data_IF_911921157264
#
_entry.id   IF_911921157264
#
_cell.length_a   1.000
_cell.length_b   1.000
_cell.length_c   1.000
_cell.angle_alpha   90.00
_cell.angle_beta   90.00
_cell.angle_gamma   90.00
#
_symmetry.space_group_name_H-M   'P 1'
#
loop_
_entity.id
_entity.type
_entity.pdbx_description
1 polymer ?
#
# COMPACT_ATOMS: atom_id res chain seq x y z
N UNK A 1 -13.53 1.10 -10.74
CA UNK A 1 -13.06 -0.10 -11.62
C UNK A 1 -12.54 -1.20 -10.47
N UNK A 2 -12.53 -2.45 -11.53
CA UNK A 2 -12.44 -3.83 -10.31
C UNK A 2 -11.51 -4.25 -10.83
N UNK A 3 -10.57 -5.15 -9.18
CA UNK A 3 -9.52 -5.66 -9.64
C UNK A 3 -8.94 -5.95 -11.05
N UNK A 4 -9.46 -6.78 -12.05
CA UNK A 4 -8.91 -7.32 -13.13
C UNK A 4 -8.80 -6.10 -14.21
N UNK A 5 -8.86 -4.91 -14.08
CA UNK A 5 -8.31 -3.70 -15.10
C UNK A 5 -6.89 -3.61 -14.72
N UNK A 6 -6.56 -4.33 -13.65
CA UNK A 6 -4.89 -3.72 -13.22
C UNK A 6 -3.91 -4.64 -13.91
N UNK A 7 -4.77 -5.63 -14.48
CA UNK A 7 -3.96 -6.70 -15.46
C UNK A 7 -4.07 -6.77 -17.06
N UNK A 8 -4.64 -5.80 -17.37
CA UNK A 8 -5.12 -4.52 -18.80
C UNK A 8 -4.07 -4.16 -19.34
N UNK A 9 -3.48 -3.45 -18.55
CA UNK A 9 -2.74 -2.59 -18.21
C UNK A 9 -1.04 -3.22 -18.56
N UNK A 10 -0.63 -4.23 -19.81
CA UNK A 10 0.56 -4.76 -19.34
C UNK A 10 2.26 -4.06 -19.76
N UNK A 11 3.36 -4.40 -18.97
CA UNK A 11 4.03 -3.21 -18.66
C UNK A 11 5.17 -3.91 -19.74
N UNK A 12 4.93 -5.04 -20.54
CA UNK A 12 6.15 -5.25 -21.73
C UNK A 12 5.79 -4.49 -22.54
N UNK A 13 4.39 -4.09 -23.30
CA UNK A 13 4.10 -3.73 -24.23
C UNK A 13 4.08 -1.87 -23.60
N UNK A 14 3.14 -1.53 -22.93
CA UNK A 14 3.16 0.29 -22.28
C UNK A 14 4.22 0.46 -21.57
N UNK A 15 5.31 0.38 -22.81
CA UNK A 15 6.79 1.41 -22.10
C UNK A 15 7.14 2.13 -22.60
N UNK A 16 6.08 3.29 -23.20
CA UNK A 16 6.03 4.34 -23.88
C UNK A 16 4.88 5.09 -24.28
N UNK A 17 4.85 6.61 -24.28
CA UNK A 17 3.55 7.49 -24.40
C UNK A 17 2.55 7.23 -26.14
N UNK A 18 3.20 6.61 -26.56
CA UNK A 18 2.47 6.39 -27.87
C UNK A 18 1.75 5.21 -27.68
N UNK A 19 2.17 3.96 -27.17
CA UNK A 19 1.47 2.95 -26.80
C UNK A 19 0.84 3.27 -25.93
N UNK A 20 0.95 3.65 -24.70
CA UNK A 20 0.11 4.21 -23.45
C UNK A 20 -1.39 4.40 -23.77
N UNK A 21 -0.64 5.68 -24.97
CA UNK A 21 -1.75 6.66 -25.59
C UNK A 21 -2.66 5.78 -26.44
N UNK A 22 -2.36 5.00 -27.25
CA UNK A 22 -3.47 3.65 -28.09
C UNK A 22 -3.80 3.25 -27.38
N UNK A 23 -3.38 2.72 -26.63
CA UNK A 23 -4.19 1.61 -25.24
C UNK A 23 -5.41 2.12 -24.94
N UNK A 24 -5.28 3.51 -24.20
CA UNK A 24 -6.37 4.57 -23.78
C UNK A 24 -7.61 4.89 -24.61
N UNK A 25 -7.08 4.80 -25.95
CA UNK A 25 -7.76 5.15 -27.36
C UNK A 25 -9.04 4.02 -27.57
N UNK A 26 -8.53 3.14 -27.43
CA UNK A 26 -9.46 1.72 -27.90
C UNK A 26 -9.50 0.89 -26.63
N UNK A 27 -9.48 1.07 -25.25
CA UNK A 27 -10.12 0.69 -24.22
C UNK A 27 -10.33 2.46 -23.30
N UNK A 28 -11.30 2.95 -23.45
CA UNK A 28 -11.45 3.78 -22.81
C UNK A 28 -12.31 3.73 -20.90
N UNK A 29 -12.39 2.91 -20.80
CA UNK A 29 -12.62 2.15 -19.77
C UNK A 29 -12.07 1.97 -18.74
N UNK A 30 -10.78 1.94 -18.86
CA UNK A 30 -9.37 1.83 -18.25
C UNK A 30 -8.69 3.43 -18.00
N UNK A 31 -9.65 4.29 -18.55
CA UNK A 31 -9.33 6.07 -18.13
C UNK A 31 -9.60 6.19 -16.30
N UNK A 32 -8.87 6.24 -16.07
CA UNK A 32 -8.53 5.88 -14.40
C UNK A 32 -8.34 7.50 -13.68
N UNK A 33 -7.90 8.69 -14.96
CA UNK A 33 -8.00 9.64 -14.31
C UNK A 33 -8.46 10.75 -15.94
N UNK A 34 -9.26 11.68 -15.45
CA UNK A 34 -10.06 12.42 -16.71
C UNK A 34 -9.27 13.81 -16.38
N UNK A 35 -8.81 14.52 -17.50
CA UNK A 35 -8.46 16.08 -17.68
C UNK A 35 -9.75 16.35 -18.74
N UNK A 36 -10.24 16.99 -17.99
CA UNK A 36 -11.59 18.01 -18.31
C UNK A 36 -11.20 19.24 -18.58
N UNK A 37 -12.16 19.88 -19.84
CA UNK A 37 -11.99 21.24 -20.12
C UNK A 37 -13.18 21.99 -19.12
N UNK A 38 -12.67 22.94 -18.40
CA UNK A 38 -14.05 23.33 -17.56
C UNK A 38 -15.04 24.17 -18.83
N UNK A 39 -14.14 24.96 -19.80
CA UNK A 39 -15.70 25.66 -19.79
C UNK A 39 -16.66 24.98 -21.20
N UNK A 40 -16.64 23.51 -21.43
CA UNK A 40 -17.50 23.27 -21.83
C UNK A 40 -17.22 21.47 -21.62
N UNK A 41 -17.06 20.88 -20.49
CA UNK A 41 -16.80 19.90 -19.95
C UNK A 41 -16.57 18.57 -20.76
N UNK A 42 -15.65 18.87 -21.96
CA UNK A 42 -15.03 17.90 -22.89
C UNK A 42 -13.75 17.39 -22.05
N UNK A 43 -13.39 16.13 -22.48
CA UNK A 43 -11.63 16.00 -22.45
C UNK A 43 -11.02 16.46 -22.65
N UNK A 44 -9.91 17.19 -22.07
CA UNK A 44 -9.14 18.16 -22.62
C UNK A 44 -7.79 17.41 -23.22
N UNK A 45 -7.35 16.15 -22.78
CA UNK A 45 -6.24 15.16 -23.21
C UNK A 45 -6.57 14.09 -22.68
N UNK A 46 -5.83 13.06 -23.23
CA UNK A 46 -6.09 11.54 -22.47
C UNK A 46 -4.75 11.65 -21.38
N UNK A 47 -4.72 11.25 -20.14
CA UNK A 47 -4.06 11.73 -19.07
C UNK A 47 -3.42 9.84 -19.50
N UNK A 48 -2.03 9.68 -19.34
CA UNK A 48 -1.58 8.47 -19.59
C UNK A 48 -1.02 8.13 -18.22
N UNK A 49 -2.39 7.92 -16.86
CA UNK A 49 -2.22 7.83 -15.86
C UNK A 49 -3.90 6.61 -15.86
N UNK A 50 -2.60 5.31 -15.88
CA UNK A 50 -3.79 4.09 -15.29
C UNK A 50 -4.48 3.78 -14.08
N UNK A 51 -5.75 2.89 -14.16
CA UNK A 51 -5.92 2.40 -12.82
C UNK A 51 -5.01 1.70 -12.10
N UNK A 52 -4.35 2.21 -10.82
CA UNK A 52 -4.19 1.09 -9.59
C UNK A 52 -4.83 2.11 -8.56
N UNK A 53 -3.87 1.68 -7.01
CA UNK A 53 -4.78 2.08 -5.95
C UNK A 53 -3.74 1.03 -4.48
N UNK A 54 -4.58 1.20 -3.62
CA UNK A 54 -4.41 0.48 -2.72
C UNK A 54 -5.12 -1.10 -2.39
N UNK A 55 -5.03 -1.62 -3.74
CA UNK A 55 -6.20 -3.01 -3.52
C UNK A 55 -5.79 -4.15 -2.44
N UNK A 56 -6.77 -4.50 -1.82
CA UNK A 56 -6.72 -6.17 -1.45
C UNK A 56 -7.82 -6.60 -1.01
N UNK A 57 -8.17 -8.12 -1.54
CA UNK A 57 -9.10 -8.86 -1.14
C UNK A 57 -10.06 -8.56 -2.42
N UNK A 58 -10.16 -8.10 -3.93
CA UNK A 58 -10.70 -7.86 -5.00
C UNK A 58 -10.99 -6.46 -4.93
N UNK A 59 -11.30 -5.49 -3.65
CA UNK A 59 -11.20 -4.27 -3.70
C UNK A 59 -10.08 -3.29 -4.45
N UNK A 60 -10.16 -2.70 -5.50
CA UNK A 60 -9.20 -1.16 -5.87
C UNK A 60 -9.56 -0.33 -5.75
N UNK A 61 -9.55 0.68 -4.90
CA UNK A 61 -9.89 2.40 -4.95
C UNK A 61 -9.32 2.66 -6.11
N UNK A 62 -10.09 4.16 -6.19
CA UNK A 62 -9.41 5.45 -6.83
C UNK A 62 -7.88 5.40 -6.38
N UNK A 63 -7.24 5.57 -7.72
CA UNK A 63 -5.44 5.47 -7.00
C UNK A 63 -5.17 7.15 -6.91
N UNK A 64 -3.80 7.48 -6.23
CA UNK A 64 -3.45 8.93 -5.85
C UNK A 64 -4.15 9.42 -6.44
N UNK A 65 -4.26 11.19 -5.95
CA UNK A 65 -4.55 12.64 -7.02
C UNK A 65 -3.28 12.96 -7.41
N UNK A 66 -3.53 13.66 -8.71
CA UNK A 66 -1.97 14.31 -8.69
C UNK A 66 -1.87 15.49 -8.19
N UNK A 67 -0.26 15.94 -7.74
CA UNK A 67 -0.18 17.19 -7.37
C UNK A 67 0.78 18.30 -8.43
N UNK A 68 -0.05 18.90 -8.41
CA UNK A 68 0.22 20.10 -9.53
C UNK A 68 1.91 20.92 -8.81
N UNK A 69 2.55 21.24 -9.79
CA UNK A 69 3.65 21.95 -9.34
C UNK A 69 3.65 23.23 -10.72
N UNK A 70 3.90 24.20 -9.93
CA UNK A 70 4.30 25.35 -10.89
C UNK A 70 5.62 25.87 -10.91
N UNK A 71 5.95 25.84 -12.02
CA UNK A 71 7.43 26.21 -11.60
C UNK A 71 7.60 27.66 -12.25
N UNK A 72 8.26 28.62 -11.80
CA UNK A 72 8.93 30.13 -11.86
C UNK A 72 8.73 30.79 -13.12
N UNK A 73 8.87 30.09 -14.03
CA UNK A 73 8.53 30.36 -15.77
C UNK A 73 6.69 30.34 -15.68
N UNK A 74 5.88 29.69 -15.06
CA UNK A 74 4.42 30.12 -14.76
C UNK A 74 4.04 28.53 -14.83
N UNK A 75 5.61 27.89 -16.12
CA UNK A 75 4.80 26.11 -16.52
C UNK A 75 4.18 25.58 -15.38
N UNK A 76 3.02 24.58 -15.71
CA UNK A 76 2.65 23.71 -14.61
C UNK A 76 3.05 22.21 -15.70
N UNK A 77 3.21 20.95 -14.50
CA UNK A 77 2.98 19.89 -14.84
C UNK A 77 2.27 19.09 -12.93
N UNK A 78 2.08 18.01 -13.51
CA UNK A 78 1.35 16.84 -12.14
C UNK A 78 1.97 16.24 -12.21
N UNK A 79 2.81 15.93 -10.87
CA UNK A 79 3.42 14.54 -10.59
C UNK A 79 2.50 13.71 -9.87
N UNK A 80 2.30 12.27 -10.44
CA UNK A 80 1.78 11.43 -10.28
C UNK A 80 2.28 10.13 -9.94
N UNK A 81 1.74 9.28 -9.70
CA UNK A 81 2.08 7.60 -9.60
C UNK A 81 1.12 6.78 -11.09
N UNK A 82 2.03 6.65 -11.95
CA UNK A 82 2.10 6.19 -13.31
C UNK A 82 2.11 4.31 -13.68
N UNK A 83 2.09 4.21 -14.24
CA UNK A 83 2.17 2.15 -14.39
C UNK A 83 2.73 2.05 -15.45
N UNK A 84 3.79 1.47 -16.05
CA UNK A 84 4.89 0.98 -17.73
C UNK A 84 5.63 0.28 -17.19
N UNK A 85 6.39 -0.26 -18.48
CA UNK A 85 7.37 -0.80 -18.47
C UNK A 85 8.80 0.32 -18.45
N UNK A 86 10.17 -0.11 -18.08
CA UNK A 86 10.48 -1.40 -17.22
C UNK A 86 9.74 -1.50 -16.00
N UNK A 87 9.20 -2.86 -15.13
CA UNK A 87 9.19 -3.18 -14.26
C UNK A 87 9.91 -3.10 -13.54
N UNK A 88 10.26 -2.14 -11.73
CA UNK A 88 11.22 -1.82 -10.69
C UNK A 88 11.83 -3.12 -10.24
N UNK A 89 10.40 -4.34 -10.25
CA UNK A 89 11.26 -5.16 -9.62
C UNK A 89 10.59 -6.73 -10.55
N UNK A 90 11.16 -8.03 -9.80
CA UNK A 90 10.80 -9.11 -10.34
C UNK A 90 9.50 -9.94 -9.57
N UNK A 91 8.68 -10.59 -10.63
CA UNK A 91 8.91 -10.58 -11.69
C UNK A 91 7.75 -9.30 -12.65
N UNK A 92 8.55 -9.23 -13.86
CA UNK A 92 7.52 -8.08 -14.17
C UNK A 92 6.38 -8.69 -14.95
N UNK A 93 5.66 -7.71 -14.16
CA UNK A 93 4.09 -8.15 -14.49
C UNK A 93 3.53 -6.91 -13.86
N UNK A 94 1.82 -6.59 -14.06
CA UNK A 94 1.15 -5.47 -13.79
C UNK A 94 1.47 -5.20 -12.16
N UNK A 95 1.57 -5.78 -11.76
CA UNK A 95 1.62 -5.59 -9.96
C UNK A 95 3.00 -4.92 -9.57
N UNK A 96 3.97 -4.98 -10.44
CA UNK A 96 5.42 -4.47 -10.51
C UNK A 96 6.00 -3.64 -11.02
N UNK A 97 4.84 -2.74 -11.71
CA UNK A 97 5.30 -1.38 -13.04
C UNK A 97 4.77 -0.20 -12.54
N UNK A 98 4.48 0.26 -11.25
CA UNK A 98 4.02 1.24 -10.32
C UNK A 98 5.64 2.05 -10.48
N UNK A 99 5.57 3.38 -10.93
CA UNK A 99 6.60 3.95 -10.84
C UNK A 99 5.93 5.83 -10.33
N UNK A 100 7.01 6.78 -9.33
CA UNK A 100 6.60 8.13 -9.79
C UNK A 100 7.05 8.75 -11.08
N UNK A 101 5.88 9.61 -11.30
CA UNK A 101 6.24 10.01 -12.50
C UNK A 101 5.80 11.43 -12.42
N UNK A 102 6.01 12.46 -13.72
CA UNK A 102 5.37 13.27 -13.95
C UNK A 102 4.69 13.48 -15.00
N UNK A 103 3.39 13.81 -15.81
CA UNK A 103 2.40 14.39 -16.52
C UNK A 103 2.37 15.56 -16.99
N UNK A 104 2.66 15.49 -18.31
CA UNK A 104 2.63 16.84 -19.01
C UNK A 104 1.04 17.61 -18.78
N UNK A 105 1.02 18.74 -18.70
CA UNK A 105 -0.04 19.03 -18.56
C UNK A 105 -0.58 20.03 -20.16
N UNK A 106 0.52 20.19 -20.80
CA UNK A 106 0.55 21.20 -21.85
C UNK A 106 1.33 20.35 -22.90
N UNK A 107 1.25 21.17 -24.31
CA UNK A 107 2.70 20.57 -25.33
C UNK A 107 3.84 21.83 -25.63
N UNK A 108 3.76 22.78 -24.31
CA UNK A 108 5.13 23.78 -24.65
C UNK A 108 6.02 23.50 -23.44
N UNK A 109 5.64 23.16 -22.34
CA UNK A 109 6.66 22.59 -21.11
C UNK A 109 7.65 21.98 -21.30
N UNK A 110 7.62 20.54 -21.92
CA UNK A 110 8.89 19.97 -22.87
C UNK A 110 8.28 19.98 -24.09
N UNK A 111 9.36 20.21 -25.41
CA UNK A 111 8.74 20.74 -26.69
C UNK A 111 8.54 19.57 -27.83
N UNK A 112 8.95 18.47 -26.65
CA UNK A 112 8.66 16.97 -27.50
C UNK A 112 7.66 16.15 -27.21
N UNK A 113 6.82 16.96 -26.03
CA UNK A 113 5.77 15.94 -25.27
C UNK A 113 4.70 17.06 -25.46
N UNK A 114 3.39 15.90 -25.19
CA UNK A 114 2.06 17.10 -25.17
C UNK A 114 1.56 16.04 -24.17
N UNK A 115 0.33 17.09 -23.89
CA UNK A 115 -0.25 17.12 -22.91
C UNK A 115 -0.90 15.52 -22.90
N UNK A 116 -0.95 15.32 -21.22
CA UNK A 116 -1.46 14.11 -20.71
C UNK A 116 0.06 12.89 -20.73
N UNK A 117 0.94 13.24 -21.36
CA UNK A 117 2.08 12.41 -21.53
C UNK A 117 2.59 12.46 -20.51
N UNK A 118 3.29 11.49 -20.15
CA UNK A 118 4.12 10.82 -19.15
C UNK A 118 5.61 10.75 -18.57
N UNK A 119 6.64 10.96 -17.76
CA UNK A 119 8.07 10.93 -17.66
C UNK A 119 8.41 9.74 -16.51
N UNK A 120 8.84 9.07 -16.68
CA UNK A 120 9.81 8.35 -15.45
C UNK A 120 10.43 8.64 -14.28
N UNK A 121 10.15 8.31 -13.21
CA UNK A 121 11.01 8.61 -12.37
C UNK A 121 11.61 8.16 -11.51
N UNK A 122 13.31 8.34 -10.81
CA UNK A 122 13.64 7.11 -9.77
C UNK A 122 12.81 7.22 -8.50
N UNK A 123 12.63 6.21 -7.67
CA UNK A 123 11.75 6.34 -6.59
C UNK A 123 12.03 4.87 -5.56
N UNK A 124 11.53 4.49 -4.31
CA UNK A 124 11.71 3.68 -3.81
C UNK A 124 10.45 2.89 -4.11
N UNK A 125 10.57 1.45 -4.79
CA UNK A 125 9.50 1.01 -5.07
C UNK A 125 8.07 0.44 -4.32
N UNK A 126 6.67 0.70 -4.75
CA UNK A 126 6.04 -0.09 -4.14
C UNK A 126 4.82 -0.84 -5.19
N UNK A 127 4.22 -1.40 -5.51
CA UNK A 127 3.64 -2.14 -6.02
C UNK A 127 2.54 -1.49 -6.35
N UNK A 128 1.39 -2.16 -7.54
CA UNK A 128 0.76 -0.97 -8.20
C UNK A 128 -0.44 -1.82 -7.39
N UNK A 129 -0.52 -2.52 -6.62
CA UNK A 129 -1.92 -2.29 -5.50
C UNK A 129 -1.40 -1.93 -4.44
N UNK A 130 -0.71 -0.97 -4.31
CA UNK A 130 0.04 -0.41 -2.64
C UNK A 130 0.35 0.95 -3.44
N UNK A 131 -0.33 1.73 -4.39
CA UNK A 131 0.14 2.66 -4.45
C UNK A 131 -0.22 3.81 -3.61
N UNK A 132 1.18 4.91 -3.71
CA UNK A 132 1.35 5.70 -2.35
C UNK A 132 0.72 7.12 -2.97
N UNK A 133 -0.19 7.95 -1.82
CA UNK A 133 -0.14 9.16 -2.14
C UNK A 133 0.45 10.13 -2.02
N UNK A 134 0.62 11.38 -2.98
CA UNK A 134 1.44 12.40 -3.25
C UNK A 134 1.56 13.52 -2.56
N UNK A 135 2.33 13.97 -2.24
CA UNK A 135 2.16 15.29 -1.92
C UNK A 135 4.04 15.63 -2.47
N UNK A 136 4.20 17.50 -1.91
CA UNK A 136 5.69 18.03 -2.70
C UNK A 136 5.92 19.53 -2.20
N UNK A 137 6.89 19.63 -1.61
CA UNK A 137 7.22 20.86 -1.27
C UNK A 137 8.71 21.34 -2.64
N UNK A 138 9.15 22.15 -3.15
CA UNK A 138 10.11 22.81 -3.78
C UNK A 138 10.19 22.08 -4.70
N UNK A 139 11.29 20.89 -5.08
CA UNK A 139 11.77 20.13 -5.27
C UNK A 139 11.51 18.70 -4.53
N UNK A 140 11.45 18.25 -3.47
CA UNK A 140 10.82 17.50 -2.28
C UNK A 140 9.50 16.69 -3.06
N UNK A 141 9.86 15.04 -3.50
CA UNK A 141 8.40 14.53 -3.79
C UNK A 141 8.25 13.69 -2.49
N UNK A 142 6.98 13.97 -1.82
CA UNK A 142 7.09 12.57 -0.70
C UNK A 142 5.45 11.66 -1.46
N UNK A 143 5.85 10.64 -0.83
CA UNK A 143 4.93 9.32 -1.55
C UNK A 143 4.59 8.61 -0.18
N UNK A 144 3.43 9.31 0.23
CA UNK A 144 2.78 8.25 1.75
C UNK A 144 1.92 6.61 1.29
N UNK A 145 2.66 5.80 2.03
CA UNK A 145 2.44 4.33 1.77
C UNK A 145 1.55 3.24 3.24
N UNK A 146 1.31 2.73 3.18
CA UNK A 146 0.44 1.78 4.45
C UNK A 146 1.55 1.53 5.02
N UNK A 147 2.42 1.21 5.10
CA UNK A 147 3.30 0.87 6.02
C UNK A 147 4.46 2.30 6.10
N UNK A 148 4.80 3.06 5.19
CA UNK A 148 5.88 4.20 5.31
C UNK A 148 5.37 5.62 4.12
N UNK A 149 6.21 6.47 4.71
CA UNK A 149 6.42 7.39 4.23
C UNK A 149 7.85 7.57 3.26
N UNK A 150 7.54 7.79 2.01
CA UNK A 150 8.73 7.53 0.81
C UNK A 150 8.72 9.39 0.73
N UNK A 151 10.22 9.61 0.87
CA UNK A 151 10.34 10.95 0.42
C UNK A 151 12.05 11.22 -0.27
N UNK A 152 11.83 11.78 -1.02
CA UNK A 152 12.76 12.34 -2.22
C UNK A 152 13.28 14.01 -2.41
N UNK A 153 14.00 13.84 -2.93
CA UNK A 153 14.80 15.47 -3.73
C UNK A 153 14.94 15.07 -4.90
N UNK A 154 14.46 15.55 -5.93
CA UNK A 154 14.56 15.53 -7.48
C UNK A 154 16.12 16.19 -7.76
N UNK A 155 16.59 15.55 -8.43
CA UNK A 155 18.42 16.16 -8.78
C UNK A 155 18.36 16.47 -10.10
N UNK A 156 17.82 16.01 -11.02
CA UNK A 156 17.99 15.76 -12.84
C UNK A 156 16.63 15.84 -13.27
N UNK A 157 15.68 17.19 -13.74
CA UNK A 157 14.53 16.89 -14.27
C UNK A 157 14.62 17.65 -16.18
N UNK A 158 16.05 17.48 -16.75
CA UNK A 158 16.11 18.00 -17.85
C UNK A 158 15.35 16.90 -19.29
N UNK A 159 15.15 17.94 -19.62
CA UNK A 159 14.51 17.54 -20.73
C UNK A 159 15.12 16.41 -21.56
N UNK A 160 16.30 16.11 -21.76
CA UNK A 160 16.62 14.55 -21.43
C UNK A 160 16.58 13.46 -21.03
N UNK A 161 16.24 13.29 -19.55
CA UNK A 161 15.34 12.89 -18.85
C UNK A 161 13.87 11.91 -19.16
N UNK A 162 13.47 10.97 -18.36
CA UNK A 162 11.98 10.66 -18.52
C UNK A 162 12.03 9.61 -18.88
N UNK A 163 12.44 8.59 -19.81
CA UNK A 163 12.19 7.40 -20.13
C UNK A 163 12.42 6.25 -18.87
N UNK A 164 11.65 5.07 -19.54
CA UNK A 164 11.99 4.18 -18.51
C UNK A 164 13.52 3.66 -18.25
N UNK A 165 14.17 3.98 -18.97
CA UNK A 165 15.71 3.49 -19.25
C UNK A 165 16.44 4.34 -19.04
N UNK A 166 15.98 5.86 -18.81
CA UNK A 166 16.77 7.00 -18.33
C UNK A 166 15.49 7.96 -17.95
N UNK A 167 15.52 7.60 -16.54
CA UNK A 167 14.59 8.36 -15.40
C UNK A 167 14.74 9.46 -15.13
N UNK A 168 13.47 10.60 -14.48
CA UNK A 168 14.47 11.40 -13.97
C UNK A 168 14.74 11.29 -12.56
N UNK A 169 16.25 11.59 -12.01
CA UNK A 169 16.94 11.04 -11.52
C UNK A 169 16.77 11.99 -9.87
N UNK A 170 16.75 11.16 -8.59
CA UNK A 170 16.31 11.72 -7.07
C UNK A 170 17.06 11.06 -6.33
N UNK A 171 17.44 11.42 -5.10
CA UNK A 171 18.30 11.58 -3.98
C UNK A 171 16.79 11.02 -3.02
N UNK A 172 17.55 9.63 -1.79
CA UNK A 172 16.28 9.56 -0.45
C UNK A 172 16.70 10.71 0.08
N UNK A 173 15.48 10.90 1.14
CA UNK A 173 15.60 12.07 2.00
C UNK A 173 15.20 11.16 3.27
N UNK A 174 15.08 11.36 4.46
CA UNK A 174 14.91 10.57 5.22
C UNK A 174 12.87 9.74 5.19
N UNK A 175 13.01 8.69 4.85
CA UNK A 175 11.86 7.84 5.03
C UNK A 175 11.33 8.11 6.39
N UNK A 176 9.98 7.36 6.33
CA UNK A 176 9.35 7.12 8.08
C UNK A 176 9.15 5.75 7.79
N UNK A 177 9.33 4.61 8.51
CA UNK A 177 8.51 3.52 8.87
C UNK A 177 7.24 3.10 10.08
N UNK A 178 6.33 2.65 9.53
CA UNK A 178 5.43 2.47 10.88
C UNK A 178 6.15 1.94 12.21
N UNK A 179 6.57 0.87 11.88
CA UNK A 179 7.97 -0.14 13.28
C UNK A 179 9.04 -0.25 12.31
N UNK A 180 9.88 -0.70 13.33
CA UNK A 180 11.67 -0.88 12.49
C UNK A 180 11.37 -2.62 13.53
N UNK A 181 11.42 -3.67 12.89
CA UNK A 181 11.19 -4.83 13.26
C UNK A 181 12.63 -5.67 13.39
N UNK A 182 13.65 -5.04 12.60
CA UNK A 182 14.75 -5.49 12.46
C UNK A 182 15.50 -4.49 12.72
N UNK A 183 16.68 -5.05 13.40
CA UNK A 183 18.02 -4.29 13.99
C UNK A 183 19.04 -3.87 12.81
N UNK A 184 18.81 -2.96 11.94
CA UNK A 184 19.36 -2.57 10.60
C UNK A 184 20.40 -1.93 10.88
N UNK A 185 20.31 -0.83 12.05
CA UNK A 185 20.94 -0.26 12.33
C UNK A 185 22.55 -0.45 13.78
N UNK A 186 22.29 -1.74 14.14
CA UNK A 186 23.11 -2.47 14.90
C UNK A 186 23.09 -2.06 16.61
N UNK A 187 21.98 -1.33 16.79
CA UNK A 187 21.81 -0.11 17.79
C UNK A 187 21.04 -0.72 18.53
N UNK A 188 20.43 -1.62 18.54
CA UNK A 188 18.74 -1.63 19.33
C UNK A 188 17.96 -0.64 19.07
N UNK A 189 17.37 -0.53 19.68
CA UNK A 189 16.59 1.00 20.04
C UNK A 189 17.25 2.61 19.86
N UNK A 190 17.07 3.12 19.46
CA UNK A 190 17.11 4.35 19.27
C UNK A 190 16.46 5.19 19.61
N UNK A 191 17.06 6.45 20.28
CA UNK A 191 16.05 7.27 21.15
C UNK A 191 15.47 8.49 20.19
N UNK A 192 16.60 8.56 19.08
CA UNK A 192 16.32 9.75 18.48
C UNK A 192 15.33 9.04 16.98
N UNK A 193 14.66 8.05 17.16
CA UNK A 193 14.28 7.43 16.37
C UNK A 193 14.88 7.17 14.73
N UNK A 194 15.73 7.58 14.25
CA UNK A 194 16.72 7.80 13.20
C UNK A 194 17.49 6.80 12.91
N UNK A 195 17.41 6.17 11.40
CA UNK A 195 18.34 4.94 11.36
C UNK A 195 19.12 4.96 9.61
N UNK A 196 19.93 6.19 9.46
CA UNK A 196 20.64 6.26 7.97
C UNK A 196 21.01 5.09 7.36
N UNK A 197 21.27 3.94 8.26
CA UNK A 197 21.27 2.49 7.46
C UNK A 197 20.16 1.70 6.39
N UNK A 198 18.98 2.10 6.92
CA UNK A 198 17.72 1.99 6.39
C UNK A 198 16.64 1.07 7.50
N UNK A 199 15.54 1.16 7.12
CA UNK A 199 14.60 0.94 7.98
C UNK A 199 14.37 -0.70 7.01
N UNK A 200 13.52 -1.17 8.15
CA UNK A 200 12.59 -2.89 8.10
C UNK A 200 11.73 -2.88 8.46
N UNK A 201 10.63 -3.19 7.97
CA UNK A 201 9.05 -3.50 8.40
C UNK A 201 9.09 -5.00 7.48
N UNK A 202 7.58 -4.95 6.49
CA UNK A 202 7.60 -6.17 5.86
C UNK A 202 8.63 -6.55 4.59
N UNK A 203 9.16 -5.26 4.57
CA UNK A 203 10.07 -5.00 3.65
C UNK A 203 11.32 -3.53 3.78
N UNK A 204 12.33 -3.99 3.24
CA UNK A 204 13.35 -3.22 3.24
C UNK A 204 13.10 -2.15 2.80
N UNK A 205 14.00 -0.25 3.40
CA UNK A 205 13.00 0.85 3.20
C UNK A 205 14.50 1.22 3.08
N UNK A 206 14.44 2.99 2.63
CA UNK A 206 15.83 3.57 2.65
C UNK A 206 15.79 4.28 4.03
N UNK A 207 16.73 4.59 4.53
CA UNK A 207 17.37 5.41 6.08
C UNK A 207 16.21 6.35 6.28
N UNK A 208 15.99 6.99 7.33
CA UNK A 208 14.88 7.20 7.79
C UNK A 208 14.44 7.50 9.31
N UNK A 209 13.40 7.57 9.60
CA UNK A 209 12.72 7.79 10.96
C UNK A 209 12.29 6.42 10.98
N UNK A 210 11.90 6.04 11.93
CA UNK A 210 10.51 4.77 12.37
C UNK A 210 9.81 5.45 14.25
N UNK A 211 8.20 5.00 13.64
CA UNK A 211 7.70 5.90 15.00
C UNK A 211 7.77 4.68 15.85
N UNK A 212 7.46 3.47 15.98
CA UNK A 212 7.68 1.95 16.50
C UNK A 212 8.99 1.47 16.48
N UNK A 213 9.19 0.82 17.84
CA UNK A 213 10.45 -0.08 17.73
C UNK A 213 9.98 -1.59 17.80
N UNK A 214 9.86 -2.71 17.19
CA UNK A 214 9.74 -4.37 16.93
C UNK A 214 7.87 -4.17 17.52
N UNK A 215 7.55 -3.37 16.97
CA UNK A 215 5.95 -3.76 17.23
C UNK A 215 5.12 -4.70 16.20
N UNK A 216 5.57 -4.54 14.87
CA UNK A 216 4.94 -5.27 13.85
C UNK A 216 4.30 -4.55 13.04
N UNK A 217 2.87 -5.26 12.85
CA UNK A 217 1.88 -4.29 12.06
C UNK A 217 1.15 -4.11 12.47
N UNK A 218 1.38 -2.66 13.21
CA UNK A 218 0.23 -1.82 14.29
C UNK A 218 -1.10 -1.23 13.32
N UNK A 219 -0.61 -0.64 11.99
CA UNK A 219 -1.63 -0.35 11.17
C UNK A 219 -2.64 -1.09 11.11
N UNK A 220 -2.22 -2.45 10.76
CA UNK A 220 -3.52 -3.82 10.84
C UNK A 220 -4.77 -3.56 11.57
N UNK A 221 -4.14 -3.18 12.80
CA UNK A 221 -5.06 -2.80 14.25
C UNK A 221 -5.98 -1.77 13.67
N UNK A 222 -5.07 -0.40 13.54
CA UNK A 222 -6.04 0.99 13.21
C UNK A 222 -5.86 1.64 12.31
N UNK A 223 -6.38 0.67 11.04
CA UNK A 223 -6.28 0.51 9.88
C UNK A 223 -7.49 1.98 9.52
N UNK A 224 -6.37 2.97 9.40
CA UNK A 224 -7.35 4.38 8.50
C UNK A 224 -6.96 4.33 6.96
N UNK A 225 -6.92 3.42 6.40
CA UNK A 225 -6.41 3.40 4.95
C UNK A 225 -4.83 3.24 4.90
N UNK A 226 -4.68 4.81 4.25
CA UNK A 226 -3.03 5.24 3.68
C UNK A 226 -2.29 6.28 4.62
N UNK A 227 -1.30 6.33 4.90
CA UNK A 227 -0.51 7.43 5.34
C UNK A 227 -0.64 8.40 4.23
N UNK A 228 -0.32 9.72 5.17
CA UNK A 228 -0.41 10.84 4.34
C UNK A 228 0.50 11.85 4.86
N UNK A 229 1.28 12.86 3.71
CA UNK A 229 2.08 13.81 3.73
C UNK A 229 1.32 14.93 3.90
N UNK A 230 1.55 16.00 5.26
CA UNK A 230 0.97 17.43 5.11
C UNK A 230 2.23 18.73 4.99
N UNK A 231 2.27 19.79 4.33
CA UNK A 231 2.97 20.30 4.64
C UNK A 231 2.32 21.55 4.71
N UNK A 232 3.13 22.50 5.84
CA UNK A 232 2.40 23.85 6.52
C UNK A 232 3.67 24.31 7.15
N UNK A 233 3.33 25.62 6.92
CA UNK A 233 4.30 26.63 6.75
C UNK A 233 5.72 25.55 6.66
N UNK A 234 6.83 25.72 7.83
CA UNK A 234 8.42 24.99 7.69
C UNK A 234 8.14 23.71 8.62
N UNK A 235 6.69 23.09 8.37
CA UNK A 235 6.81 21.95 9.26
C UNK A 235 6.16 20.68 8.08
N UNK A 236 6.63 19.36 8.12
CA UNK A 236 6.41 18.27 7.35
C UNK A 236 5.86 17.46 8.46
N UNK A 237 4.41 17.47 7.98
CA UNK A 237 3.62 16.06 8.75
C UNK A 237 3.59 14.82 8.40
N UNK A 238 4.11 13.96 8.74
CA UNK A 238 3.36 12.33 8.28
C UNK A 238 2.27 11.98 9.11
N UNK A 239 1.40 11.66 8.55
CA UNK A 239 -0.01 10.93 9.48
C UNK A 239 0.23 9.19 8.68
N UNK A 240 0.56 8.81 9.78
CA UNK A 240 0.91 7.03 9.48
C UNK A 240 -0.89 6.28 9.68
N UNK A 241 -0.61 4.95 9.06
CA UNK A 241 -1.68 4.99 9.09
C UNK A 241 -2.51 4.35 10.00
N UNK A 242 -1.88 4.20 11.18
CA UNK A 242 -2.49 3.62 12.20
C UNK A 242 -2.73 5.21 13.15
N UNK A 243 -2.87 6.25 12.54
CA UNK A 243 -2.99 7.47 13.37
C UNK A 243 -2.22 8.32 13.87
N UNK A 244 -0.61 7.89 13.96
CA UNK A 244 0.11 8.41 14.70
C UNK A 244 1.01 9.42 13.62
N UNK A 245 1.13 10.58 14.48
CA UNK A 245 1.20 11.98 13.30
C UNK A 245 2.53 12.42 14.20
N UNK A 246 4.07 12.53 12.81
CA UNK A 246 5.11 12.58 12.87
C UNK A 246 5.39 14.05 12.59
N UNK A 247 5.72 15.20 13.43
CA UNK A 247 6.11 16.45 12.87
C UNK A 247 7.78 17.09 12.94
N UNK A 248 8.19 16.76 11.61
CA UNK A 248 9.31 17.09 10.91
C UNK A 248 9.47 18.75 11.20
N UNK A 249 10.62 19.47 11.59
CA UNK A 249 10.99 20.18 11.17
C UNK A 249 12.70 20.27 10.71
N UNK A 250 13.33 21.27 10.30
CA UNK A 250 14.81 21.54 9.74
C UNK A 250 15.37 20.82 11.23
N UNK A 251 16.94 20.12 10.60
CA UNK A 251 17.62 19.77 11.78
C UNK A 251 18.52 18.72 11.33
N UNK A 252 19.51 18.28 12.06
CA UNK A 252 20.00 17.05 12.10
C UNK A 252 19.44 16.08 13.19
N UNK A 253 19.07 14.78 12.56
CA UNK A 253 18.18 14.28 13.11
C UNK A 253 19.29 12.91 14.48
N UNK A 254 20.40 13.08 13.65
CA UNK A 254 21.63 12.90 14.83
C UNK A 254 21.87 13.56 16.19
N UNK A 255 21.74 14.65 15.74
CA UNK A 255 22.31 16.00 16.57
C UNK A 255 21.86 15.59 18.26
N UNK A 256 21.02 14.06 18.82
CA UNK A 256 20.94 13.95 19.75
C UNK A 256 20.70 12.46 20.17
N UNK A 257 21.85 11.75 19.36
CA UNK A 257 22.10 10.35 19.15
C UNK A 257 23.32 10.21 20.25
N UNK A 258 23.79 11.41 21.21
CA UNK A 258 24.80 11.03 21.88
C UNK A 258 24.45 10.65 23.30
N UNK A 259 23.17 10.48 23.57
CA UNK A 259 22.64 9.35 25.04
C UNK A 259 22.36 7.61 24.27
N UNK A 260 23.08 7.08 24.47
CA UNK A 260 22.61 5.52 24.43
C UNK A 260 22.44 5.23 25.75
N UNK A 261 20.95 5.73 25.62
CA UNK A 261 20.37 5.04 26.79
C UNK A 261 19.45 3.94 26.18
N UNK A 262 20.42 2.54 26.98
CA UNK A 262 19.96 0.82 26.63
C UNK A 262 18.92 1.14 27.81
N UNK A 263 17.41 1.54 26.71
CA UNK A 263 16.05 1.47 27.22
C UNK A 263 15.94 0.25 27.10
N UNK A 264 16.15 -0.75 28.37
CA UNK A 264 15.81 -2.20 28.66
C UNK A 264 14.75 -1.59 28.48
N UNK A 265 13.89 -2.34 27.16
CA UNK A 265 12.28 -1.86 26.99
C UNK A 265 12.27 -2.75 28.47
N UNK A 266 11.62 -2.30 29.63
CA UNK A 266 10.73 -3.16 30.59
C UNK A 266 10.37 -3.36 29.70
N UNK A 267 9.92 -4.88 30.05
CA UNK A 267 8.86 -5.87 28.79
C UNK A 267 7.09 -5.06 30.03
N UNK A 268 6.39 -4.55 29.34
CA UNK A 268 4.79 -4.16 29.91
C UNK A 268 5.14 -5.45 31.12
N UNK A 269 4.77 -4.88 32.31
CA UNK A 269 4.36 -5.63 33.55
C UNK A 269 3.13 -6.65 32.81
N UNK A 270 3.51 -8.23 32.61
CA UNK A 270 2.97 -9.15 32.49
C UNK A 270 1.43 -9.10 33.29
N UNK A 271 0.55 -8.52 32.83
CA UNK A 271 -0.69 -8.55 33.36
C UNK A 271 -0.81 -9.67 33.17
N UNK A 272 -1.03 -10.64 33.99
CA UNK A 272 -1.67 -11.80 34.10
C UNK A 272 -2.62 -11.85 34.58
N UNK A 273 -3.60 -11.33 34.06
CA UNK A 273 -5.17 -11.71 32.94
C UNK A 273 -5.15 -12.69 32.69
N UNK A 274 -5.91 -13.97 33.35
CA UNK A 274 -5.68 -15.37 32.46
C UNK A 274 -6.60 -15.47 31.11
N UNK A 275 -5.47 -15.01 30.29
CA UNK A 275 -6.17 -14.91 28.78
C UNK A 275 -7.48 -15.61 28.62
N UNK A 276 -8.51 -14.42 28.41
CA UNK A 276 -9.64 -14.73 28.68
C UNK A 276 -10.01 -15.48 27.50
N UNK A 277 -10.53 -16.64 27.83
CA UNK A 277 -10.83 -17.57 26.80
C UNK A 277 -12.45 -17.56 26.26
N UNK A 278 -12.49 -17.75 24.84
CA UNK A 278 -14.01 -18.04 24.53
C UNK A 278 -14.89 -18.95 25.11
N UNK A 279 -16.00 -18.85 25.89
CA UNK A 279 -16.97 -20.13 26.02
C UNK A 279 -17.65 -20.46 24.84
N UNK A 280 -16.56 -21.99 24.41
CA UNK A 280 -17.46 -21.83 23.08
C UNK A 280 -17.19 -21.77 21.84
N UNK A 281 -18.26 -22.06 20.80
CA UNK A 281 -17.98 -21.24 19.06
C UNK A 281 -18.11 -20.00 19.55
N UNK A 282 -17.36 -19.17 18.83
CA UNK A 282 -18.14 -17.67 18.68
C UNK A 282 -18.79 -17.57 17.23
N UNK A 283 -19.85 -16.61 17.35
CA UNK A 283 -20.34 -15.71 15.70
C UNK A 283 -19.69 -15.03 15.13
N UNK A 284 -18.91 -15.07 13.89
CA UNK A 284 -18.11 -14.28 13.25
C UNK A 284 -18.36 -12.72 13.56
N UNK A 285 -19.09 -11.82 13.84
CA UNK A 285 -19.44 -10.98 14.26
C UNK A 285 -18.93 -10.78 15.88
N UNK A 286 -18.47 -11.71 16.35
CA UNK A 286 -18.26 -11.29 18.02
C UNK A 286 -16.97 -11.51 17.69
N UNK A 287 -16.17 -11.52 16.66
CA UNK A 287 -14.81 -11.90 16.94
C UNK A 287 -13.82 -10.90 17.19
N UNK A 288 -14.31 -9.30 16.50
CA UNK A 288 -13.20 -8.05 17.25
C UNK A 288 -13.64 -8.07 18.65
N UNK A 289 -14.39 -8.55 19.31
CA UNK A 289 -14.32 -8.35 21.17
C UNK A 289 -13.13 -9.70 21.50
N UNK A 290 -12.73 -10.03 20.85
CA UNK A 290 -11.47 -11.96 21.07
C UNK A 290 -10.08 -11.32 20.71
N UNK A 291 -10.16 -10.37 19.70
CA UNK A 291 -8.94 -10.59 18.92
C UNK A 291 -7.66 -10.60 20.02
N UNK A 292 -6.74 -11.31 19.64
CA UNK A 292 -5.67 -11.57 20.96
C UNK A 292 -5.36 -13.05 21.06
N UNK A 293 -7.08 -13.69 21.21
CA UNK A 293 -7.40 -14.87 21.82
C UNK A 293 -7.24 -16.11 20.01
N UNK A 294 -7.02 -17.28 20.70
CA UNK A 294 -7.42 -18.85 20.16
C UNK A 294 -9.35 -18.93 20.42
N UNK A 295 -9.40 -18.91 19.49
CA UNK A 295 -10.93 -19.24 19.14
C UNK A 295 -11.47 -20.05 17.90
N UNK A 296 -12.53 -20.95 18.02
CA UNK A 296 -13.31 -21.11 16.92
C UNK A 296 -14.30 -20.68 16.84
N UNK A 297 -14.36 -19.72 15.23
CA UNK A 297 -15.72 -19.11 14.78
C UNK A 297 -16.35 -19.56 13.81
N UNK A 298 -17.76 -19.25 14.15
CA UNK A 298 -18.79 -19.89 12.97
C UNK A 298 -19.25 -18.99 12.40
N UNK A 299 -19.47 -19.18 10.71
CA UNK A 299 -20.88 -17.72 10.12
C UNK A 299 -21.05 -18.55 8.60
N UNK A 300 -21.00 -18.12 7.69
CA UNK A 300 -21.84 -18.80 6.59
C UNK A 300 -20.86 -17.44 5.27
N UNK A 301 -20.17 -17.81 4.52
CA UNK A 301 -19.47 -17.39 3.79
C UNK A 301 -19.95 -16.76 2.53
N UNK A 302 -19.91 -15.36 2.51
CA UNK A 302 -20.83 -14.40 1.48
C UNK A 302 -19.94 -13.96 0.49
N UNK A 303 -18.14 -14.04 0.69
CA UNK A 303 -17.41 -13.77 -0.23
C UNK A 303 -16.10 -14.76 -0.74
N UNK A 304 -15.96 -14.98 -1.58
CA UNK A 304 -14.30 -15.91 -1.66
C UNK A 304 -13.85 -15.09 -2.57
N UNK A 305 -12.14 -14.82 -2.83
CA UNK A 305 -11.69 -14.06 -3.48
C UNK A 305 -10.19 -14.54 -3.42
N UNK A 306 -9.35 -14.53 -4.44
CA UNK A 306 -7.89 -14.94 -4.87
C UNK A 306 -7.31 -13.98 -5.60
N UNK A 307 -6.53 -13.26 -5.02
CA UNK A 307 -5.89 -12.08 -5.87
C UNK A 307 -4.72 -12.51 -6.12
N UNK A 308 -4.10 -13.83 -5.84
CA UNK A 308 -2.65 -14.47 -6.79
C UNK A 308 -1.90 -13.88 -5.11
N UNK A 309 -2.02 -13.53 -4.30
CA UNK A 309 -1.18 -13.58 -3.19
C UNK A 309 -1.64 -14.47 -1.79
N UNK A 310 -2.95 -14.17 -1.82
CA UNK A 310 -4.06 -14.82 -0.70
C UNK A 310 -5.00 -15.41 -1.42
N UNK A 311 -6.13 -16.24 -0.62
CA UNK A 311 -7.45 -16.36 -1.00
C UNK A 311 -8.17 -16.10 0.60
N UNK A 312 -9.22 -14.65 0.43
CA UNK A 312 -9.43 -14.54 1.56
C UNK A 312 -11.03 -15.18 1.37
N UNK A 313 -11.82 -15.42 2.35
CA UNK A 313 -13.00 -16.17 2.90
C UNK A 313 -13.50 -14.94 3.66
N UNK A 314 -14.64 -14.51 3.40
CA UNK A 314 -15.22 -13.20 3.96
C UNK A 314 -16.37 -13.70 4.21
N UNK A 315 -17.32 -13.26 5.16
CA UNK A 315 -18.24 -13.61 5.74
C UNK A 315 -19.56 -12.55 5.88
N UNK A 316 -19.44 -11.54 4.94
CA UNK A 316 -19.71 -10.74 4.17
C UNK A 316 -19.78 -10.04 3.04
N UNK A 317 -20.59 -9.42 1.94
CA UNK A 317 -20.10 -8.72 0.92
C UNK A 317 -20.45 -7.35 0.78
N UNK A 318 -19.91 -5.77 0.71
CA UNK A 318 -18.58 -6.22 1.05
C UNK A 318 -17.89 -6.52 1.89
N UNK A 319 -16.48 -7.12 2.03
CA UNK A 319 -16.38 -7.96 3.69
C UNK A 319 -15.44 -6.95 4.30
N UNK A 320 -15.23 -5.78 4.01
CA UNK A 320 -14.39 -4.54 5.14
C UNK A 320 -15.14 -4.65 6.20
N UNK A 321 -14.32 -4.30 7.22
CA UNK A 321 -15.46 -3.90 8.55
C UNK A 321 -15.67 -5.45 9.05
N UNK A 322 -15.88 -6.65 8.61
CA UNK A 322 -16.07 -8.01 9.02
C UNK A 322 -14.98 -8.65 9.28
N UNK A 323 -15.51 -9.38 10.40
CA UNK A 323 -14.57 -11.16 9.88
C UNK A 323 -14.23 -11.81 9.07
N UNK A 324 -12.95 -12.38 8.98
CA UNK A 324 -12.49 -12.84 7.64
C UNK A 324 -11.50 -13.74 8.18
N UNK A 325 -10.88 -15.09 7.18
CA UNK A 325 -10.20 -16.26 7.05
C UNK A 325 -9.32 -15.85 5.88
N UNK A 326 -7.94 -15.61 6.38
CA UNK A 326 -6.94 -15.37 4.90
C UNK A 326 -6.13 -16.94 5.10
N UNK A 327 -6.06 -17.22 3.86
CA UNK A 327 -5.02 -18.52 3.30
C UNK A 327 -4.16 -17.72 2.28
N UNK A 328 -2.82 -17.18 3.08
CA UNK A 328 -1.72 -17.00 2.21
C UNK A 328 -0.99 -17.82 1.30
N UNK A 329 -0.33 -17.22 0.45
CA UNK A 329 0.26 -18.48 -0.81
C UNK A 329 1.17 -19.42 -0.40
N UNK A 330 1.78 -18.62 0.60
CA UNK A 330 2.79 -19.64 1.58
C UNK A 330 2.00 -21.12 2.15
N UNK A 331 1.20 -20.70 2.26
CA UNK A 331 -0.06 -21.93 2.97
C UNK A 331 -0.78 -23.14 1.67
N UNK A 332 -0.94 -22.73 0.94
CA UNK A 332 -1.66 -22.80 -0.55
C UNK A 332 -1.17 -24.77 -0.31
N UNK A 333 0.07 -25.00 -0.41
CA UNK A 333 0.60 -26.30 -0.42
C UNK A 333 0.35 -26.93 0.49
N UNK A 334 -0.34 -26.81 1.39
CA UNK A 334 -0.66 -28.06 2.51
C UNK A 334 -2.38 -27.67 2.42
N UNK A 335 -2.90 -27.96 1.38
CA UNK A 335 -3.84 -27.76 1.40
C UNK A 335 -4.14 -29.10 -0.13
N UNK A 336 -5.61 -29.61 0.05
CA UNK A 336 -5.30 -30.65 -1.13
C UNK A 336 -5.50 -30.02 -2.21
N UNK A 337 -6.60 -28.63 -2.36
CA UNK A 337 -6.39 -28.67 -3.74
C UNK A 337 -6.37 -27.06 -3.70
N UNK A 338 -6.27 -25.72 -4.90
CA UNK A 338 -6.17 -24.60 -4.60
C UNK A 338 -7.36 -24.01 -3.58
N UNK A 339 -7.33 -23.24 -2.31
CA UNK A 339 -8.05 -22.88 -1.38
C UNK A 339 -9.69 -22.33 -1.72
N UNK A 340 -9.87 -21.49 -2.77
CA UNK A 340 -10.89 -21.17 -3.33
C UNK A 340 -11.44 -22.22 -4.50
N UNK A 341 -11.13 -23.29 -4.69
CA UNK A 341 -11.75 -24.39 -5.35
C UNK A 341 -12.00 -25.20 -3.74
N UNK A 342 -11.94 -25.00 -3.10
CA UNK A 342 -12.73 -26.29 -1.82
C UNK A 342 -13.24 -25.40 -1.33
N UNK A 343 -13.69 -23.89 -1.17
CA UNK A 343 -14.75 -22.82 -0.18
C UNK A 343 -15.31 -22.31 -1.16
N UNK A 344 -16.76 -22.11 -1.07
CA UNK A 344 -17.51 -21.35 -1.84
C UNK A 344 -18.11 -20.53 -1.01
N UNK A 345 -18.86 -19.80 -1.65
CA UNK A 345 -20.03 -18.83 -1.07
C UNK A 345 -21.14 -19.96 -0.59
N UNK A 346 -21.51 -19.00 0.42
CA UNK A 346 -22.90 -19.91 1.01
C UNK A 346 -22.77 -21.20 2.02
N UNK A 347 -21.25 -21.32 1.58
CA UNK A 347 -20.75 -22.99 2.76
C UNK A 347 -21.01 -22.38 4.00
N UNK A 348 -21.37 -22.47 5.39
CA UNK A 348 -21.34 -22.14 7.16
C UNK A 348 -19.75 -23.19 7.51
N UNK A 349 -19.47 -22.42 7.79
CA UNK A 349 -17.75 -22.90 8.55
C UNK A 349 -18.07 -22.56 9.65
N UNK A 350 -16.89 -23.57 10.33
CA UNK A 350 -16.02 -22.96 11.64
C UNK A 350 -14.33 -23.18 11.08
N UNK A 351 -13.74 -22.22 11.52
CA UNK A 351 -12.36 -21.67 11.98
C UNK A 351 -11.87 -21.63 13.34
N UNK A 352 -10.80 -22.10 13.48
CA UNK A 352 -10.02 -22.45 14.62
C UNK A 352 -8.69 -21.55 14.77
N UNK A 353 -8.27 -20.91 15.13
CA UNK A 353 -7.16 -20.23 15.54
C UNK A 353 -7.22 -18.84 15.85
N UNK A 354 -5.81 -18.39 15.94
CA UNK A 354 -5.79 -17.03 16.71
C UNK A 354 -6.54 -15.52 16.24
N UNK A 355 -7.58 -15.19 16.73
CA UNK A 355 -7.79 -13.98 16.04
C UNK A 355 -6.97 -12.74 16.55
N UNK A 356 -6.48 -12.65 15.01
CA UNK A 356 -5.53 -11.42 14.97
C UNK A 356 -6.16 -10.17 13.86
N UNK A 357 -5.58 -9.19 13.59
CA UNK A 357 -6.01 -8.13 12.80
C UNK A 357 -5.35 -7.96 11.54
N UNK A 358 -5.99 -7.73 10.50
CA UNK A 358 -5.87 -7.49 8.87
C UNK A 358 -6.80 -6.11 8.78
N UNK A 359 -5.80 -5.15 8.05
CA UNK A 359 -6.66 -3.53 7.94
C UNK A 359 -7.94 -2.92 8.53
N UNK A 360 -7.90 -3.37 9.63
CA UNK A 360 -8.97 -2.73 10.56
C UNK A 360 -10.20 -3.99 11.18
N UNK A 361 -9.64 -5.23 10.39
CA UNK A 361 -10.76 -6.43 10.12
C UNK A 361 -10.27 -7.58 11.33
N UNK A 362 -10.85 -8.05 11.78
CA UNK A 362 -10.70 -8.78 13.13
C UNK A 362 -10.13 -10.30 11.74
N UNK A 363 -9.42 -10.90 11.81
CA UNK A 363 -8.92 -11.79 11.20
C UNK A 363 -8.59 -13.60 11.65
N UNK A 364 -8.55 -14.51 10.67
CA UNK A 364 -7.82 -15.89 11.70
C UNK A 364 -6.74 -16.30 9.70
N UNK A 365 -5.58 -16.31 10.02
CA UNK A 365 -4.60 -16.69 9.37
C UNK A 365 -4.92 -18.09 9.24
N UNK A 366 -5.01 -18.96 8.09
CA UNK A 366 -5.52 -20.21 8.39
C UNK A 366 -4.78 -20.86 7.68
N UNK A 367 -3.96 -21.47 7.81
CA UNK A 367 -2.02 -22.58 7.72
C UNK A 367 -2.50 -23.97 6.57
N UNK A 368 -3.43 -24.60 7.28
CA UNK A 368 -3.94 -26.06 6.70
C UNK A 368 -5.83 -26.01 6.90
N UNK A 369 -6.27 -26.92 5.78
CA UNK A 369 -7.34 -27.26 5.77
C UNK A 369 -8.12 -28.13 7.05
N UNK A 370 -7.21 -28.41 8.11
CA UNK A 370 -7.81 -29.25 9.16
C UNK A 370 -8.14 -27.35 10.72
N UNK A 371 -7.79 -26.51 9.87
CA UNK A 371 -8.28 -25.00 10.45
C UNK A 371 -10.00 -25.12 10.22
N UNK A 372 -10.32 -25.36 8.98
CA UNK A 372 -11.52 -25.06 8.95
C UNK A 372 -12.88 -25.98 8.24
N UNK A 373 -13.29 -26.07 9.21
CA UNK A 373 -14.79 -27.56 8.95
C UNK A 373 -15.54 -26.80 8.73
N UNK A 374 -15.86 -27.23 6.97
CA UNK A 374 -17.55 -27.40 6.68
C UNK A 374 -18.63 -27.83 7.36
N UNK A 375 -19.69 -27.13 7.75
CA UNK A 375 -20.70 -28.05 8.26
C UNK A 375 -21.58 -28.60 7.77
N UNK A 376 -22.07 -29.67 7.63
CA UNK A 376 -22.97 -30.31 6.71
C UNK A 376 -24.09 -29.33 7.06
N UNK A 377 -24.63 -28.58 5.32
CA UNK A 377 -26.05 -28.24 5.36
C UNK A 377 -27.38 -28.98 5.95
N UNK A 378 -27.59 -29.09 6.80
CA UNK A 378 -29.12 -29.47 7.19
C UNK A 378 -29.98 -28.96 6.03
N UNK A 379 -29.88 -29.56 5.09
CA UNK A 379 -31.12 -29.34 4.09
C UNK A 379 -32.34 -29.87 5.36
N UNK A 380 -32.88 -28.68 5.55
CA UNK A 380 -34.87 -29.01 6.36
C UNK A 380 -35.72 -29.99 4.91
N UNK A 381 -35.68 -30.94 6.44
CA UNK A 381 -36.47 -31.71 5.87
C UNK A 381 -38.43 -31.25 5.54
#
# INVERSE_FOLDING_TARGET
MDWQTLWEWNPAILTNNLAMRQHLQNHPDQKALLAIDLDNGQEAFIAHVPHAGFGDGGYMPMGPLPVIKTFPDGKQIAYVVMRGGPCKQDPCDSRWDSHLGEMMLDDQTISSLQAGYVRYMQNTFFPSDEQAFLSMAGDQIFAAHWEAGIAHLIQDRSASRGSGTNPITVSNLPHIATSQDNDVCGSNFLNTHYCETGLANTRNWPGGFYIYWQQGAVYDRYWSEYAQWVISRDTLYFVSTDGAVVALTSGNPQSNASSRVLIQAQPAPATSTSARQPEGILAHSQARAWAGSTATVSGRLEYVFNNGKQVLLGFSNPHQGSFKIIIRKEAWHNFPKPPEQMYTVGQAVLVTGKIEWYQGDPVIYATSPQQIIIQASHAGR
#
